data_IF_447802785212
#
_entry.id   IF_447802785212
#
_cell.length_a   1.000
_cell.length_b   1.000
_cell.length_c   1.000
_cell.angle_alpha   90.00
_cell.angle_beta   90.00
_cell.angle_gamma   90.00
#
_symmetry.space_group_name_H-M   'P 1'
#
loop_
_entity.id
_entity.type
_entity.pdbx_description
1 polymer ?
#
# COMPACT_ATOMS: atom_id res chain seq x y z
N UNK A 1 29.28 -6.19 -6.09
CA UNK A 1 27.86 -6.69 -5.34
C UNK A 1 26.54 -5.64 -5.43
N UNK A 2 25.43 -5.82 -5.56
CA UNK A 2 24.15 -4.13 -5.29
C UNK A 2 23.92 -4.37 -3.63
N UNK A 3 23.02 -3.66 -3.26
CA UNK A 3 22.81 -3.34 -2.32
C UNK A 3 21.28 -2.37 -2.80
N UNK A 4 20.19 -2.79 -2.32
CA UNK A 4 18.81 -2.86 -2.54
C UNK A 4 18.24 -3.18 -1.79
N UNK A 5 17.88 -1.30 -1.20
CA UNK A 5 16.77 -1.25 -0.14
C UNK A 5 15.59 -1.02 -0.66
N UNK A 6 15.19 -1.75 0.35
CA UNK A 6 13.45 -2.42 -0.08
C UNK A 6 12.53 -1.56 0.98
N UNK A 7 10.98 -0.89 0.52
CA UNK A 7 10.20 -0.22 1.21
C UNK A 7 9.44 -1.42 1.39
N UNK A 8 9.01 -1.69 0.43
CA UNK A 8 7.35 -2.98 1.24
C UNK A 8 7.83 -3.99 -0.10
N UNK A 9 6.93 -4.99 0.44
CA UNK A 9 7.05 -6.34 -0.95
C UNK A 9 6.34 -5.77 -2.30
N UNK A 10 5.71 -5.30 -2.53
CA UNK A 10 4.53 -4.37 -3.58
C UNK A 10 5.87 -3.71 -4.90
N UNK A 11 6.88 -3.37 -3.87
CA UNK A 11 7.79 -2.48 -4.94
C UNK A 11 8.94 -3.12 -5.07
N UNK A 12 9.40 -4.31 -4.35
CA UNK A 12 10.09 -5.36 -4.53
C UNK A 12 9.87 -5.91 -5.76
N UNK A 13 8.43 -6.59 -5.45
CA UNK A 13 7.85 -7.54 -6.80
C UNK A 13 8.50 -6.00 -8.15
N UNK A 14 7.90 -5.42 -8.05
CA UNK A 14 7.88 -4.42 -9.61
C UNK A 14 9.08 -4.10 -9.62
N UNK A 15 9.92 -4.13 -8.55
CA UNK A 15 11.53 -3.98 -9.23
C UNK A 15 12.19 -4.71 -9.63
N UNK A 16 11.95 -5.89 -9.23
CA UNK A 16 12.72 -7.31 -9.42
C UNK A 16 12.32 -7.91 -10.84
N UNK A 17 10.46 -7.77 -10.64
CA UNK A 17 9.94 -7.72 -12.73
C UNK A 17 10.73 -7.39 -13.41
N UNK A 18 10.72 -5.75 -13.29
CA UNK A 18 11.06 -4.71 -14.13
C UNK A 18 12.33 -4.92 -14.44
N UNK A 19 13.81 -4.96 -13.61
CA UNK A 19 14.73 -5.71 -13.38
C UNK A 19 14.81 -6.63 -13.17
N UNK A 20 15.34 -7.56 -13.70
CA UNK A 20 16.04 -9.19 -13.48
C UNK A 20 16.97 -9.36 -12.66
N UNK A 21 18.02 -8.26 -13.05
CA UNK A 21 19.57 -8.08 -12.20
C UNK A 21 19.55 -7.86 -10.69
N UNK A 22 18.27 -7.02 -10.23
CA UNK A 22 17.82 -6.63 -8.93
C UNK A 22 17.77 -8.12 -8.12
N UNK A 23 17.28 -9.35 -8.71
CA UNK A 23 17.33 -10.82 -8.17
C UNK A 23 18.16 -10.80 -7.15
N UNK A 24 19.52 -10.90 -7.74
CA UNK A 24 21.20 -11.03 -7.20
C UNK A 24 21.43 -9.59 -6.17
N UNK A 25 20.60 -9.19 -6.14
CA UNK A 25 20.93 -7.68 -4.83
C UNK A 25 21.04 -8.59 -3.59
N UNK A 26 21.94 -7.84 -2.25
CA UNK A 26 21.68 -8.05 -0.84
C UNK A 26 20.72 -7.09 -0.63
N UNK A 27 19.28 -7.43 0.12
CA UNK A 27 18.40 -6.83 0.46
C UNK A 27 18.46 -5.81 1.21
N UNK A 28 17.94 -5.12 1.77
CA UNK A 28 17.88 -3.72 3.17
C UNK A 28 16.30 -3.23 3.55
N UNK A 29 15.98 -3.69 4.65
CA UNK A 29 14.40 -3.25 4.90
C UNK A 29 14.68 -2.27 5.75
N UNK A 30 15.53 -1.19 5.69
CA UNK A 30 15.31 -0.45 6.32
C UNK A 30 14.39 0.70 6.30
N UNK A 31 13.42 1.12 7.09
CA UNK A 31 11.83 2.34 6.95
C UNK A 31 11.23 2.76 8.28
N UNK A 32 12.69 3.32 8.47
CA UNK A 32 12.09 4.04 10.40
C UNK A 32 10.77 4.91 10.60
N UNK A 33 10.68 5.20 8.92
CA UNK A 33 9.10 5.96 9.28
C UNK A 33 7.78 5.13 9.19
N UNK A 34 7.74 3.68 9.32
CA UNK A 34 6.74 2.58 9.84
C UNK A 34 6.54 3.33 11.20
N UNK A 35 5.03 3.54 11.20
CA UNK A 35 4.11 3.48 12.44
C UNK A 35 2.77 3.22 12.04
N UNK A 36 1.92 2.57 13.07
CA UNK A 36 2.65 1.85 14.01
C UNK A 36 3.36 0.42 14.15
N UNK A 37 4.04 -0.05 14.95
CA UNK A 37 4.69 -1.24 15.01
C UNK A 37 4.15 -2.11 14.16
N UNK A 38 2.92 -2.53 14.57
CA UNK A 38 1.90 -3.41 13.64
C UNK A 38 1.86 -3.45 12.14
N UNK A 39 2.03 -1.96 11.90
CA UNK A 39 2.17 -1.96 10.26
C UNK A 39 3.56 -2.13 9.65
N UNK A 40 4.82 -2.23 10.95
CA UNK A 40 5.88 -2.90 10.46
C UNK A 40 6.02 -4.11 10.35
N UNK A 41 5.61 -4.79 11.31
CA UNK A 41 5.23 -6.07 11.19
C UNK A 41 4.76 -6.83 10.27
N UNK A 42 3.30 -6.08 9.79
CA UNK A 42 2.79 -6.44 8.41
C UNK A 42 3.79 -6.31 7.33
N UNK A 43 4.33 -5.32 6.98
CA UNK A 43 4.80 -5.35 5.86
C UNK A 43 6.10 -5.99 5.76
N UNK A 44 6.61 -6.29 7.40
CA UNK A 44 7.77 -7.59 6.92
C UNK A 44 7.06 -9.01 6.72
N UNK A 45 6.24 -9.29 7.17
CA UNK A 45 5.62 -10.61 7.05
C UNK A 45 5.27 -10.93 5.75
N UNK A 46 4.40 -9.43 5.03
CA UNK A 46 4.29 -9.79 3.40
C UNK A 46 5.87 -9.48 2.80
N UNK A 47 6.77 -9.21 2.78
CA UNK A 47 8.06 -9.24 2.05
C UNK A 47 8.75 -10.69 2.83
N UNK A 48 8.80 -11.38 4.11
CA UNK A 48 8.67 -12.62 3.90
C UNK A 48 8.35 -13.61 3.02
N UNK A 49 6.82 -13.34 2.92
CA UNK A 49 6.11 -14.64 1.96
C UNK A 49 6.32 -14.31 0.16
N UNK A 50 6.91 -12.75 -0.04
CA UNK A 50 7.15 -12.36 -1.49
C UNK A 50 8.75 -13.08 -1.41
N UNK A 51 9.67 -12.86 -0.76
CA UNK A 51 10.98 -13.66 -0.83
C UNK A 51 10.97 -15.12 -1.03
N UNK A 52 10.06 -15.33 0.07
CA UNK A 52 10.23 -16.76 -0.23
C UNK A 52 9.93 -17.53 -1.90
N UNK A 53 8.50 -17.10 -2.12
CA UNK A 53 7.86 -17.07 -3.26
C UNK A 53 9.10 -16.84 -4.06
N UNK A 54 9.69 -15.67 -4.19
CA UNK A 54 10.18 -15.55 -5.19
C UNK A 54 11.72 -15.89 -5.04
N UNK A 55 11.81 -17.19 -4.33
CA UNK A 55 13.54 -17.83 -4.02
C UNK A 55 14.67 -16.00 -3.81
N UNK A 56 13.80 -15.15 -2.98
CA UNK A 56 15.32 -14.46 -2.50
C UNK A 56 15.27 -14.44 -1.30
N UNK A 57 16.56 -13.53 -0.83
CA UNK A 57 17.32 -13.93 0.72
C UNK A 57 16.31 -12.93 1.82
N UNK A 58 15.65 -13.33 2.53
CA UNK A 58 14.79 -12.26 3.13
C UNK A 58 16.16 -11.66 4.17
N UNK A 59 15.82 -10.11 4.08
CA UNK A 59 17.02 -8.92 5.18
C UNK A 59 16.11 -9.15 6.41
N UNK A 60 17.87 -9.18 7.35
CA UNK A 60 17.33 -9.11 8.89
C UNK A 60 16.53 -7.80 9.02
N UNK A 61 15.57 -7.70 10.29
CA UNK A 61 14.74 -6.98 10.60
C UNK A 61 15.01 -5.57 11.31
N UNK A 62 14.77 -5.08 10.79
CA UNK A 62 15.71 -3.52 11.24
C UNK A 62 14.54 -2.76 11.55
N UNK A 63 14.54 -2.18 12.47
CA UNK A 63 13.11 -1.33 13.45
C UNK A 63 13.48 -0.15 14.43
N UNK A 64 14.33 0.79 13.71
CA UNK A 64 14.59 1.74 14.84
C UNK A 64 13.52 2.86 14.23
N UNK A 65 12.71 2.98 15.08
CA UNK A 65 11.19 3.81 14.75
C UNK A 65 12.56 5.78 15.51
N UNK A 66 12.72 5.66 16.27
CA UNK A 66 13.65 6.86 16.55
C UNK A 66 14.96 7.25 15.52
N UNK A 67 15.06 6.89 14.61
CA UNK A 67 15.51 7.33 13.55
C UNK A 67 14.95 8.22 12.74
N UNK A 68 13.73 8.25 12.83
CA UNK A 68 12.79 9.06 11.86
C UNK A 68 12.47 10.78 12.66
N UNK A 69 12.71 10.66 14.32
CA UNK A 69 12.59 11.59 15.28
C UNK A 69 12.49 13.01 14.54
N UNK A 70 13.63 13.43 14.55
CA UNK A 70 14.46 14.52 13.55
C UNK A 70 13.64 15.00 12.24
N UNK A 71 12.99 14.43 11.52
CA UNK A 71 12.13 14.51 10.19
C UNK A 71 10.35 14.93 11.01
N UNK A 72 10.70 14.09 11.55
CA UNK A 72 8.71 14.38 12.11
C UNK A 72 8.91 15.59 13.09
N UNK A 73 9.96 15.83 13.72
CA UNK A 73 9.93 17.36 15.16
C UNK A 73 10.14 18.49 13.35
N UNK A 74 11.14 18.19 12.26
CA UNK A 74 11.48 19.34 11.48
C UNK A 74 10.28 19.56 10.80
N UNK A 75 9.68 18.34 10.22
CA UNK A 75 8.83 18.57 8.92
C UNK A 75 7.04 17.41 8.84
N UNK A 76 7.09 17.38 10.64
CA UNK A 76 5.75 16.43 10.68
C UNK A 76 4.70 17.25 10.15
N UNK A 77 4.60 18.68 9.77
CA UNK A 77 3.14 19.19 9.61
C UNK A 77 3.10 19.28 8.25
N UNK A 78 3.97 18.68 7.49
CA UNK A 78 4.46 19.29 5.30
C UNK A 78 3.39 17.94 5.19
N UNK A 79 2.87 18.37 4.13
CA UNK A 79 1.90 17.66 3.24
C UNK A 79 2.46 16.07 2.70
N UNK A 80 1.97 15.27 2.46
CA UNK A 80 2.62 14.11 1.70
C UNK A 80 2.91 13.98 0.38
N UNK A 81 4.23 14.39 0.26
CA UNK A 81 5.14 14.46 -1.53
C UNK A 81 5.72 15.99 -0.67
N UNK A 82 5.37 16.73 0.40
CA UNK A 82 6.15 17.63 0.83
C UNK A 82 7.71 17.16 1.24
N UNK A 83 8.15 18.21 1.96
CA UNK A 83 9.45 18.15 2.66
C UNK A 83 10.08 17.26 3.19
N UNK A 84 9.39 16.76 3.96
CA UNK A 84 9.25 15.21 5.06
C UNK A 84 9.42 13.94 3.79
N UNK A 85 8.64 13.77 2.78
CA UNK A 85 8.48 12.70 1.80
C UNK A 85 10.29 13.04 1.13
N UNK A 86 10.81 14.09 0.68
CA UNK A 86 12.18 14.45 0.38
C UNK A 86 13.43 14.12 1.65
N UNK A 87 12.70 14.29 3.08
CA UNK A 87 13.68 14.26 4.50
C UNK A 87 13.98 12.50 4.04
N UNK A 88 12.43 12.13 4.42
CA UNK A 88 12.41 10.42 4.80
C UNK A 88 13.17 9.29 3.78
N UNK A 89 12.96 9.92 2.66
CA UNK A 89 14.04 9.37 1.32
C UNK A 89 15.19 9.70 1.75
N UNK A 90 15.65 10.68 1.51
CA UNK A 90 17.29 11.13 2.26
C UNK A 90 17.79 10.32 3.17
N UNK A 91 16.91 10.27 4.13
CA UNK A 91 17.61 9.45 5.26
C UNK A 91 17.69 7.64 5.34
N UNK A 92 16.39 7.34 4.24
CA UNK A 92 16.72 5.63 4.25
C UNK A 92 17.92 5.44 3.00
N UNK A 93 18.07 6.22 2.15
CA UNK A 93 18.78 6.03 1.03
C UNK A 93 20.61 6.12 1.45
N UNK A 94 20.77 7.25 2.65
CA UNK A 94 22.08 7.81 3.34
C UNK A 94 22.52 6.73 4.43
N UNK A 95 21.28 6.10 4.80
CA UNK A 95 21.90 4.78 5.45
C UNK A 95 21.78 3.44 4.72
N UNK A 96 21.85 3.24 3.31
CA UNK A 96 21.53 2.38 2.65
C UNK A 96 23.25 2.65 2.10
N UNK A 97 23.37 3.55 1.56
CA UNK A 97 24.80 4.30 1.21
C UNK A 97 25.88 4.04 1.97
N UNK A 98 25.71 4.25 3.40
CA UNK A 98 26.53 3.89 4.72
C UNK A 98 26.89 2.27 4.33
N UNK A 99 25.70 1.43 4.40
CA UNK A 99 25.67 0.14 4.56
C UNK A 99 26.62 -0.64 3.39
N UNK A 100 25.79 -0.19 2.50
CA UNK A 100 26.61 -0.65 1.07
C UNK A 100 28.22 -0.47 0.66
N UNK A 101 29.08 0.76 1.55
CA UNK A 101 30.04 0.82 1.74
C UNK A 101 30.62 -0.19 3.03
N UNK A 102 29.91 -0.24 3.23
CA UNK A 102 30.57 -0.95 5.03
C UNK A 102 30.69 -2.21 4.68
N UNK A 103 29.77 -3.32 3.70
CA UNK A 103 29.96 -4.44 3.52
C UNK A 103 30.33 -4.39 2.30
N UNK A 104 31.63 -3.81 1.53
CA UNK A 104 31.88 -3.86 0.24
C UNK A 104 31.22 -3.65 -1.19
N UNK A 105 29.76 -3.57 -1.09
CA UNK A 105 29.52 -2.95 -2.27
C UNK A 105 29.70 -2.22 -3.00
N UNK A 106 29.47 -2.36 -4.80
CA UNK A 106 29.84 -1.71 -5.57
C UNK A 106 29.17 -0.39 -5.85
N UNK A 107 27.69 -0.48 -5.52
CA UNK A 107 26.52 0.01 -5.94
C UNK A 107 25.48 0.16 -5.12
N UNK A 108 24.71 0.75 -4.71
CA UNK A 108 23.13 0.78 -4.29
C UNK A 108 22.19 1.00 -4.76
N UNK A 109 21.14 0.75 -4.35
CA UNK A 109 19.72 1.67 -5.11
C UNK A 109 18.35 1.60 -4.20
N UNK A 110 17.61 1.36 -4.75
CA UNK A 110 16.11 1.96 -3.74
C UNK A 110 15.10 1.46 -4.80
N UNK A 111 13.72 -0.21 -3.99
CA UNK A 111 12.56 0.27 -5.08
C UNK A 111 11.50 1.27 -4.65
N UNK A 112 11.97 2.64 -3.80
CA UNK A 112 11.51 3.36 -3.73
C UNK A 112 11.30 3.85 -6.01
N UNK A 113 12.04 3.25 -6.26
CA UNK A 113 12.11 3.83 -8.08
C UNK A 113 10.90 2.61 -8.54
N UNK A 114 10.57 1.88 -8.26
CA UNK A 114 9.61 1.10 -8.39
C UNK A 114 8.05 1.62 -7.93
N UNK A 115 7.66 2.26 -7.18
CA UNK A 115 6.86 2.85 -6.20
C UNK A 115 6.02 3.74 -7.41
N UNK A 116 4.74 3.56 -7.46
CA UNK A 116 3.92 5.03 -8.16
C UNK A 116 3.62 5.99 -7.36
N UNK A 117 3.95 5.74 -6.25
CA UNK A 117 3.70 6.88 -5.11
C UNK A 117 4.95 7.98 -5.11
N UNK A 118 5.93 7.93 -5.37
CA UNK A 118 7.31 8.43 -5.17
C UNK A 118 7.63 8.72 -6.75
N UNK A 119 8.19 9.88 -6.61
CA UNK A 119 8.51 11.02 -8.00
C UNK A 119 10.32 10.41 -8.34
N UNK A 120 10.37 9.52 -9.16
CA UNK A 120 11.57 9.22 -9.81
C UNK A 120 12.86 9.91 -10.03
N UNK A 121 12.13 11.11 -10.23
CA UNK A 121 13.50 12.15 -10.46
C UNK A 121 13.72 12.61 -8.94
N UNK A 122 13.40 12.49 -8.31
CA UNK A 122 13.25 13.12 -6.70
C UNK A 122 14.09 11.98 -6.15
N UNK A 123 13.66 10.95 -6.29
CA UNK A 123 14.27 9.64 -5.79
C UNK A 123 16.30 9.29 -6.69
N UNK A 124 15.95 9.83 -7.62
CA UNK A 124 17.35 10.06 -8.42
C UNK A 124 18.23 11.17 -8.02
N UNK A 125 17.72 11.97 -7.64
CA UNK A 125 18.52 13.49 -7.53
C UNK A 125 19.28 12.98 -6.05
N UNK A 126 18.15 12.51 -5.56
CA UNK A 126 18.61 11.98 -3.20
C UNK A 126 19.73 11.20 -3.79
N UNK A 127 20.03 10.24 -4.52
CA UNK A 127 20.86 8.98 -4.45
C UNK A 127 21.71 9.51 -5.22
N UNK A 128 21.80 10.05 -6.30
CA UNK A 128 22.95 10.43 -7.40
C UNK A 128 24.06 11.84 -5.88
N UNK A 129 23.37 12.79 -5.13
CA UNK A 129 24.07 13.19 -4.14
C UNK A 129 24.54 12.67 -3.34
N UNK A 130 23.97 11.37 -2.78
CA UNK A 130 24.68 10.24 -1.54
C UNK A 130 25.62 9.68 -2.39
N UNK A 131 25.72 9.22 -3.97
CA UNK A 131 26.65 8.60 -4.61
C UNK A 131 28.16 9.73 -4.26
N UNK A 132 27.75 10.59 -4.92
CA UNK A 132 28.73 11.92 -4.82
C UNK A 132 29.37 11.97 -3.74
N UNK A 133 28.82 12.08 -2.75
CA UNK A 133 28.78 12.33 -0.74
C UNK A 133 30.05 10.91 -0.46
N UNK A 134 28.99 9.69 -0.93
CA UNK A 134 30.03 8.98 0.12
C UNK A 134 31.04 8.05 -1.28
N UNK A 135 30.78 8.13 -2.09
CA UNK A 135 31.94 7.46 -3.26
C UNK A 135 31.81 6.35 -3.38
N UNK A 136 30.41 5.86 -3.71
CA UNK A 136 29.38 4.60 -4.33
C UNK A 136 28.32 4.77 -5.52
N UNK A 137 28.42 4.38 -6.44
CA UNK A 137 27.22 4.27 -7.20
C UNK A 137 25.96 4.24 -7.08
N UNK A 138 25.09 4.54 -7.40
CA UNK A 138 23.50 4.78 -7.08
C UNK A 138 22.99 4.35 -8.61
N UNK A 139 22.42 3.17 -8.56
CA UNK A 139 22.10 2.74 -9.71
C UNK A 139 20.47 2.88 -9.77
N UNK A 140 20.28 3.94 -10.50
CA UNK A 140 18.66 4.94 -10.83
C UNK A 140 17.88 3.90 -11.82
N UNK A 141 16.88 4.06 -11.79
CA UNK A 141 16.17 4.26 -13.56
C UNK A 141 14.46 4.28 -13.31
N UNK A 142 14.06 4.30 -13.97
CA UNK A 142 12.00 3.65 -13.67
C UNK A 142 12.01 2.10 -13.37
N UNK A 143 12.17 1.28 -12.20
CA UNK A 143 11.61 0.35 -11.85
C UNK A 143 9.96 -0.50 -11.99
N UNK A 144 9.24 0.28 -12.24
CA UNK A 144 7.91 0.11 -12.64
C UNK A 144 7.53 -0.76 -13.74
N UNK A 145 7.08 -2.07 -13.49
CA UNK A 145 6.69 -3.13 -14.10
C UNK A 145 5.14 -2.98 -14.28
N UNK A 146 4.96 -3.74 -15.99
CA UNK A 146 3.12 -3.47 -16.11
C UNK A 146 2.43 -4.06 -15.47
N UNK A 147 1.39 -3.78 -15.18
CA UNK A 147 0.11 -4.33 -14.03
C UNK A 147 -0.03 -5.60 -13.96
N UNK A 148 -0.14 -6.03 -15.69
CA UNK A 148 -0.73 -7.24 -15.46
C UNK A 148 0.35 -8.43 -15.37
N UNK A 149 1.70 -8.17 -15.24
CA UNK A 149 2.81 -8.93 -15.01
C UNK A 149 2.77 -9.03 -13.66
N UNK A 150 2.24 -8.09 -12.86
CA UNK A 150 2.18 -8.07 -11.12
C UNK A 150 0.98 -8.94 -10.73
N UNK A 151 -0.12 -9.29 -11.57
CA UNK A 151 -1.21 -9.39 -11.12
C UNK A 151 -1.40 -10.20 -10.07
N UNK A 152 -0.43 -11.52 -10.84
CA UNK A 152 -0.45 -12.59 -9.77
C UNK A 152 0.38 -12.85 -8.77
N UNK A 153 1.62 -12.40 -8.95
CA UNK A 153 2.65 -12.28 -7.73
C UNK A 153 1.90 -11.34 -6.72
N UNK A 154 1.68 -10.16 -7.10
CA UNK A 154 0.80 -9.82 -5.75
C UNK A 154 -1.06 -10.13 -5.36
N UNK A 155 -1.03 -11.20 -5.73
CA UNK A 155 -2.21 -11.92 -5.13
C UNK A 155 -1.78 -12.12 -3.79
N UNK A 156 -2.84 -11.94 -2.43
CA UNK A 156 -2.62 -11.97 -1.16
C UNK A 156 -1.38 -11.09 -0.96
N UNK A 157 -1.17 -10.52 -1.49
CA UNK A 157 0.41 -9.91 -0.77
C UNK A 157 -0.70 -8.39 0.23
N UNK A 158 0.05 -7.93 1.20
CA UNK A 158 0.10 -7.04 1.83
C UNK A 158 -0.41 -5.94 1.11
N UNK A 159 -0.54 -4.68 1.13
CA UNK A 159 -1.41 -3.61 0.57
C UNK A 159 -1.38 -2.54 1.97
N UNK A 160 -0.33 -1.60 1.78
CA UNK A 160 -0.48 -0.59 2.86
C UNK A 160 -1.29 0.42 1.84
N UNK A 161 -1.99 1.05 3.20
CA UNK A 161 -3.33 2.62 2.87
C UNK A 161 -2.54 3.56 2.87
N UNK A 162 -1.25 3.64 3.76
CA UNK A 162 -0.53 4.92 3.67
C UNK A 162 0.96 4.77 3.65
N UNK A 163 1.48 5.68 3.64
CA UNK A 163 3.06 5.91 3.13
C UNK A 163 3.82 5.20 4.71
N UNK A 164 3.25 4.89 5.43
CA UNK A 164 3.97 4.33 6.55
C UNK A 164 4.31 5.22 7.65
N UNK A 165 4.32 6.45 7.73
CA UNK A 165 4.37 7.65 8.95
C UNK A 165 3.66 8.11 9.28
N UNK A 166 3.08 8.48 10.52
CA UNK A 166 2.40 8.79 11.48
C UNK A 166 1.64 10.21 10.76
N UNK A 167 2.12 10.79 10.50
CA UNK A 167 1.21 11.87 9.63
C UNK A 167 0.56 11.72 8.46
N UNK A 168 1.05 10.45 7.60
CA UNK A 168 0.26 10.15 6.18
C UNK A 168 -0.71 9.38 7.07
N UNK A 169 -0.31 8.17 7.72
CA UNK A 169 -1.62 7.77 8.91
C UNK A 169 -2.76 8.71 9.52
N UNK A 170 -2.18 9.20 9.77
CA UNK A 170 -3.38 10.83 9.96
C UNK A 170 -4.04 11.22 8.65
N UNK A 171 -3.27 11.37 7.98
CA UNK A 171 -3.85 11.72 6.57
C UNK A 171 -4.88 10.73 6.14
N UNK A 172 -4.90 9.78 6.06
CA UNK A 172 -5.44 8.70 6.06
C UNK A 172 -6.53 8.20 6.48
N UNK A 173 -6.74 8.20 7.86
CA UNK A 173 -7.99 8.82 8.33
C UNK A 173 -8.57 9.83 7.93
N UNK A 174 -8.20 11.01 8.15
CA UNK A 174 -8.77 11.98 8.48
C UNK A 174 -9.87 12.03 6.39
N UNK A 175 -8.77 11.35 5.49
CA UNK A 175 -9.59 11.46 3.82
C UNK A 175 -10.86 10.25 4.51
N UNK A 176 -10.57 9.49 5.21
CA UNK A 176 -11.79 8.16 5.28
C UNK A 176 -12.77 8.89 6.14
N UNK A 177 -12.80 9.73 7.51
CA UNK A 177 -13.72 10.38 8.30
C UNK A 177 -14.52 11.48 7.17
N UNK A 178 -14.13 12.27 6.30
CA UNK A 178 -14.90 13.05 5.21
C UNK A 178 -15.75 12.43 4.38
N UNK A 179 -14.88 10.91 3.82
CA UNK A 179 -15.66 10.30 2.84
C UNK A 179 -16.36 9.30 3.47
N UNK A 180 -16.56 8.88 4.75
CA UNK A 180 -17.82 8.20 5.63
C UNK A 180 -18.64 10.07 5.92
N UNK A 181 -18.30 10.79 6.17
CA UNK A 181 -19.52 11.50 6.22
C UNK A 181 -20.34 11.93 4.81
N UNK A 182 -19.41 12.01 3.75
CA UNK A 182 -20.30 12.13 2.76
C UNK A 182 -21.34 11.32 2.22
N UNK A 183 -20.60 10.14 2.48
CA UNK A 183 -21.53 9.01 2.17
C UNK A 183 -22.66 8.39 3.31
N UNK A 184 -23.15 8.90 4.12
CA UNK A 184 -23.33 8.90 5.68
C UNK A 184 -24.55 10.20 5.19
N UNK A 185 -24.44 11.21 4.73
CA UNK A 185 -25.40 12.31 4.11
C UNK A 185 -26.13 11.98 2.97
N UNK A 186 -25.34 11.40 2.32
CA UNK A 186 -25.76 10.53 0.65
C UNK A 186 -26.59 9.37 1.16
N UNK A 187 -26.37 8.97 2.13
CA UNK A 187 -27.24 7.38 2.61
C UNK A 187 -28.96 8.10 3.08
N UNK A 188 -28.68 9.39 4.34
CA UNK A 188 -29.60 9.69 4.57
C UNK A 188 -30.61 10.53 3.30
N UNK A 189 -29.96 10.82 2.78
CA UNK A 189 -31.18 12.13 1.32
C UNK A 189 -31.48 10.54 0.35
N UNK A 190 -30.57 10.06 -0.23
CA UNK A 190 -31.10 9.10 -1.35
C UNK A 190 -32.26 7.58 -0.58
N UNK A 191 -31.50 7.27 0.46
CA UNK A 191 -32.11 6.26 0.67
C UNK A 191 -32.55 5.93 2.09
N UNK A 192 -33.25 6.89 2.65
CA UNK A 192 -33.44 7.25 4.04
C UNK A 192 -33.97 5.98 4.61
N UNK A 193 -35.08 5.08 4.09
CA UNK A 193 -35.74 3.85 4.64
C UNK A 193 -34.51 2.69 5.52
N UNK A 194 -32.82 2.66 4.77
CA UNK A 194 -31.81 2.44 4.92
C UNK A 194 -30.89 3.13 5.38
N UNK A 195 -31.14 3.74 6.52
CA UNK A 195 -30.35 4.66 7.17
C UNK A 195 -29.37 3.85 8.41
N UNK A 196 -30.09 2.60 8.72
CA UNK A 196 -29.70 1.54 9.73
C UNK A 196 -28.70 0.47 9.18
N UNK A 197 -28.89 0.34 7.49
CA UNK A 197 -28.02 -0.44 6.98
C UNK A 197 -26.01 0.31 7.16
N UNK A 198 -26.17 1.19 7.64
CA UNK A 198 -25.02 2.01 7.63
C UNK A 198 -24.02 1.41 9.06
N UNK A 199 -24.53 0.50 9.70
CA UNK A 199 -23.78 -0.74 10.83
C UNK A 199 -23.28 -1.21 10.31
N UNK A 200 -23.88 -1.86 9.37
CA UNK A 200 -23.15 -3.01 8.05
C UNK A 200 -21.79 -2.80 7.47
N UNK A 201 -21.55 -1.14 7.62
CA UNK A 201 -20.37 -0.41 6.70
C UNK A 201 -18.85 -1.76 7.13
N UNK A 202 -18.43 -2.06 6.04
CA UNK A 202 -17.38 -2.97 6.68
C UNK A 202 -17.49 -4.29 7.31
N UNK A 203 -18.82 -4.78 6.94
CA UNK A 203 -19.49 -5.93 7.64
C UNK A 203 -20.09 -7.01 6.64
N UNK A 204 -20.98 -7.81 7.03
CA UNK A 204 -21.44 -8.81 5.76
C UNK A 204 -23.04 -8.06 5.80
N UNK A 205 -23.34 -7.78 5.06
CA UNK A 205 -25.44 -7.75 5.00
C UNK A 205 -25.76 -8.41 4.34
N UNK A 206 -27.05 -8.98 5.38
CA UNK A 206 -27.85 -10.30 4.21
C UNK A 206 -29.08 -9.52 3.45
N UNK A 207 -28.78 -10.08 2.12
CA UNK A 207 -30.03 -9.89 1.34
C UNK A 207 -31.43 -9.15 1.30
N UNK A 208 -31.92 -10.15 1.86
CA UNK A 208 -33.13 -10.44 2.88
C UNK A 208 -33.31 -8.50 3.65
N UNK A 209 -32.48 -7.70 4.15
CA UNK A 209 -32.20 -6.33 4.67
C UNK A 209 -32.57 -5.23 3.80
N UNK A 210 -32.13 -5.59 2.30
CA UNK A 210 -31.90 -4.51 1.64
C UNK A 210 -33.77 -4.38 0.50
N UNK A 211 -34.78 -4.01 0.57
CA UNK A 211 -35.70 -4.63 0.03
C UNK A 211 -35.50 -3.39 -1.54
N UNK A 212 -34.68 -3.27 -1.71
CA UNK A 212 -34.58 -2.99 -3.42
C UNK A 212 -34.69 -3.88 -4.73
N UNK A 213 -35.59 -3.60 -5.85
CA UNK A 213 -35.93 -4.77 -6.46
C UNK A 213 -34.96 -4.46 -7.81
N UNK A 214 -34.53 -2.90 -8.10
CA UNK A 214 -33.53 -2.48 -9.16
C UNK A 214 -31.93 -2.61 -8.47
N UNK A 215 -31.32 -3.86 -9.60
CA UNK A 215 -30.06 -3.96 -9.48
C UNK A 215 -29.26 -2.37 -9.52
N UNK A 216 -29.92 -1.53 -10.14
CA UNK A 216 -29.08 -0.19 -10.06
C UNK A 216 -28.81 1.05 -8.82
N UNK A 217 -29.94 0.35 -8.31
CA UNK A 217 -30.32 1.20 -6.75
C UNK A 217 -29.68 0.51 -5.85
N UNK A 218 -29.91 -0.94 -5.75
CA UNK A 218 -28.99 -2.03 -5.06
C UNK A 218 -27.31 -1.57 -5.15
N UNK A 219 -26.92 -1.26 -6.57
CA UNK A 219 -25.55 -0.70 -6.52
C UNK A 219 -25.16 0.39 -6.29
N UNK A 220 -25.89 1.36 -6.43
CA UNK A 220 -25.94 2.76 -5.86
C UNK A 220 -26.00 2.41 -3.51
N UNK A 221 -26.41 1.86 -3.12
CA UNK A 221 -26.68 1.79 -2.10
C UNK A 221 -25.27 0.88 -1.33
N UNK A 222 -24.91 -0.08 -1.98
CA UNK A 222 -24.15 -0.85 -2.08
C UNK A 222 -22.59 0.42 -1.89
N UNK A 223 -22.71 1.08 -2.62
CA UNK A 223 -21.63 1.69 -3.44
C UNK A 223 -21.27 2.67 -1.96
N UNK A 224 -22.22 3.38 -1.52
CA UNK A 224 -22.97 4.02 -0.31
C UNK A 224 -22.42 3.48 1.08
N UNK A 225 -22.94 2.04 1.31
CA UNK A 225 -22.65 1.85 2.66
C UNK A 225 -21.09 0.80 2.94
N UNK A 226 -20.60 0.15 1.71
CA UNK A 226 -19.39 -0.48 1.19
C UNK A 226 -19.53 -1.67 2.45
N UNK A 227 -20.21 -2.67 3.02
CA UNK A 227 -20.23 -3.89 3.59
C UNK A 227 -19.63 -4.68 3.01
N UNK A 228 -18.38 -5.76 3.55
CA UNK A 228 -17.37 -6.60 3.38
C UNK A 228 -17.93 -7.11 2.12
N UNK A 229 -19.28 -7.72 2.58
CA UNK A 229 -20.00 -8.65 1.43
C UNK A 229 -21.41 -8.69 1.54
N UNK A 230 -22.25 -8.92 0.62
CA UNK A 230 -23.23 -9.25 0.51
C UNK A 230 -23.66 -10.69 0.62
N UNK A 231 -24.67 -10.80 1.73
CA UNK A 231 -24.63 -12.61 1.75
C UNK A 231 -26.24 -12.54 1.04
N UNK A 232 -25.88 -13.33 -0.03
CA UNK A 232 -27.44 -13.41 -1.02
C UNK A 232 -28.30 -14.90 -0.37
N UNK A 233 -28.75 -14.45 1.00
CA UNK A 233 -29.81 -15.45 1.56
C UNK A 233 -31.18 -16.25 0.79
N UNK A 234 -31.01 -14.95 0.04
CA UNK A 234 -32.56 -14.79 -1.20
C UNK A 234 -32.54 -15.51 -2.01
N UNK A 235 -31.87 -15.44 -2.89
CA UNK A 235 -31.41 -15.85 -4.15
C UNK A 235 -31.83 -15.11 -5.18
N UNK A 236 -31.39 -13.97 -4.94
CA UNK A 236 -32.01 -13.14 -5.83
C UNK A 236 -31.42 -13.46 -7.66
N UNK A 237 -32.37 -13.12 -8.20
CA UNK A 237 -32.40 -13.75 -9.31
C UNK A 237 -31.20 -12.35 -10.45
N UNK A 238 -31.68 -11.14 -10.20
CA UNK A 238 -30.80 -9.99 -10.23
C UNK A 238 -29.10 -10.43 -9.98
N UNK A 239 -28.71 -11.19 -9.47
CA UNK A 239 -27.58 -11.49 -8.52
C UNK A 239 -27.07 -12.19 -9.86
N UNK A 240 -27.99 -13.65 -9.96
CA UNK A 240 -27.80 -14.77 -10.87
C UNK A 240 -26.79 -15.60 -10.06
N UNK A 241 -25.76 -16.07 -10.70
CA UNK A 241 -24.60 -16.64 -9.89
C UNK A 241 -23.18 -15.44 -10.19
N UNK A 242 -23.28 -14.64 -10.10
CA UNK A 242 -21.67 -13.73 -9.73
C UNK A 242 -21.53 -13.51 -8.36
N UNK A 243 -19.88 -13.69 -8.23
CA UNK A 243 -18.87 -13.29 -7.33
C UNK A 243 -19.20 -12.00 -6.67
N UNK A 244 -19.21 -11.18 -7.49
CA UNK A 244 -18.80 -9.98 -7.44
C UNK A 244 -19.72 -8.93 -7.56
N UNK A 245 -20.10 -8.03 -6.74
CA UNK A 245 -21.69 -6.97 -7.52
C UNK A 245 -20.28 -5.79 -7.89
N UNK A 246 -20.45 -5.39 -9.13
CA UNK A 246 -19.68 -4.08 -9.79
C UNK A 246 -20.27 -3.05 -8.89
N UNK A 247 -19.53 -2.28 -8.23
CA UNK A 247 -20.52 -0.40 -8.12
C UNK A 247 -19.81 0.63 -8.50
N UNK A 248 -18.45 0.37 -9.61
CA UNK A 248 -17.47 1.39 -9.55
C UNK A 248 -16.40 1.45 -8.97
N UNK A 249 -16.04 2.37 -8.17
CA UNK A 249 -14.16 2.35 -7.09
C UNK A 249 -14.77 0.92 -6.00
N UNK A 250 -16.08 0.83 -6.05
CA UNK A 250 -16.04 -0.61 -4.99
C UNK A 250 -16.86 -1.25 -5.61
N UNK A 251 -16.38 -2.72 -5.40
CA UNK A 251 -16.60 -4.13 -5.53
C UNK A 251 -16.95 -4.72 -4.19
N UNK A 252 -18.31 -5.13 -3.89
CA UNK A 252 -18.93 -5.99 -3.09
C UNK A 252 -18.67 -7.26 -3.72
N UNK A 253 -18.44 -8.13 -2.62
CA UNK A 253 -17.97 -9.55 -2.62
C UNK A 253 -19.60 -10.27 -2.50
N UNK A 254 -20.03 -11.27 -3.29
CA UNK A 254 -21.23 -11.95 -2.96
C UNK A 254 -20.77 -13.40 -2.06
N UNK A 255 -21.54 -13.29 -1.05
CA UNK A 255 -21.41 -14.75 -0.74
C UNK A 255 -22.67 -15.39 -0.47
N UNK A 256 -22.85 -16.92 -0.03
CA UNK A 256 -23.97 -17.62 -0.32
C UNK A 256 -23.98 -19.09 0.46
N UNK A 257 -24.75 -19.35 1.33
CA UNK A 257 -24.31 -20.67 2.44
C UNK A 257 -23.93 -21.84 1.74
N UNK A 258 -23.10 -21.84 0.52
CA UNK A 258 -22.76 -23.22 -0.10
C UNK A 258 -20.83 -22.49 -0.53
N UNK A 259 -20.37 -21.48 0.02
CA UNK A 259 -19.27 -21.23 0.53
C UNK A 259 -18.49 -21.19 1.61
#
# INVERSE_FOLDING_TARGET
MNLLHVCCAPDLVSAVVKRAELRKSELFFYNPNIFPVEEFLRRYDALRKVCAEMSLDLPEQYYFPEDFSDVLDSFGAEREGGMRCVKCIELRLRKTAILAKSIGASSFTTTLLASPMKSIAQVTLIGEKLAAEFDIEFVSGNFRADRDELRDLLKGVYRQNYCGCLPSRNEAIRKREITDSKDRERLEKDFKKFVDLWDFRGSVIPRSRIHLEEISDLKKLVAIVKPSALFDDIRDAELGDRRWLKTGSYNCRIIREKE
#
